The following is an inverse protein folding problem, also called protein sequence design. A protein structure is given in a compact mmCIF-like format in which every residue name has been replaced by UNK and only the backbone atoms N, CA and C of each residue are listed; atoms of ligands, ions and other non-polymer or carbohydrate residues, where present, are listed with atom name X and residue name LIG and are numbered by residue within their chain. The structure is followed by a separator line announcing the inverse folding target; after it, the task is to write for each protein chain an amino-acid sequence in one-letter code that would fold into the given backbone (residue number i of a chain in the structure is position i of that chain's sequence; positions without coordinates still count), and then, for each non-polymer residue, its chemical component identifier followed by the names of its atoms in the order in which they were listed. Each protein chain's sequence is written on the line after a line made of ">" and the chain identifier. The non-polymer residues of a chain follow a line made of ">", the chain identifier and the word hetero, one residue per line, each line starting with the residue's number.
data_IF_376372411148
#
_entry.id   IF_376372411148
#
_cell.length_a   1.000
_cell.length_b   1.000
_cell.length_c   1.000
_cell.angle_alpha   90.00
_cell.angle_beta   90.00
_cell.angle_gamma   90.00
#
_symmetry.space_group_name_H-M   'P 1'
#
loop_
_entity.id
_entity.type
_entity.pdbx_description
1 polymer ?
#
# COMPACT_ATOMS: atom_id res chain seq x y z
N UNK A 1 -1.94 10.88 -6.68
CA UNK A 1 -3.00 10.93 -7.41
C UNK A 1 -4.46 10.54 -6.93
N UNK A 2 -5.48 11.06 -7.21
CA UNK A 2 -6.46 10.11 -6.97
C UNK A 2 -6.89 9.40 -8.09
N UNK A 3 -7.27 8.50 -7.83
CA UNK A 3 -7.32 7.14 -9.45
C UNK A 3 -9.41 7.73 -9.56
N UNK A 4 -9.52 9.20 -10.40
CA UNK A 4 -10.84 9.55 -10.71
C UNK A 4 -10.80 11.05 -11.59
N UNK A 5 -12.02 10.73 -12.65
CA UNK A 5 -11.94 11.97 -12.92
C UNK A 5 -12.74 13.22 -12.79
N UNK A 6 -13.27 13.05 -11.51
CA UNK A 6 -13.84 14.23 -10.64
C UNK A 6 -13.18 15.21 -10.05
N UNK A 7 -13.20 16.87 -10.42
CA UNK A 7 -12.26 17.45 -9.12
C UNK A 7 -13.15 17.52 -8.04
N UNK A 8 -12.13 17.71 -7.05
CA UNK A 8 -12.89 17.52 -5.48
C UNK A 8 -12.14 19.07 -5.01
N UNK A 9 -12.88 19.33 -3.69
CA UNK A 9 -12.47 20.41 -2.85
C UNK A 9 -11.01 20.15 -2.28
N UNK A 10 -10.41 20.97 -2.77
CA UNK A 10 -8.95 20.52 -1.99
C UNK A 10 -8.78 21.03 -0.40
N UNK A 11 -9.87 22.14 0.14
CA UNK A 11 -10.19 22.16 1.56
C UNK A 11 -10.44 21.02 2.01
N UNK A 12 -11.45 20.31 1.62
CA UNK A 12 -12.10 19.03 2.16
C UNK A 12 -11.07 18.21 2.46
N UNK A 13 -9.62 17.99 1.18
CA UNK A 13 -9.35 17.01 1.36
C UNK A 13 -8.16 17.05 2.24
N UNK A 14 -7.34 18.37 2.03
CA UNK A 14 -6.79 18.89 3.59
C UNK A 14 -7.01 18.86 4.64
N UNK A 15 -8.09 19.22 5.25
CA UNK A 15 -8.78 18.64 6.35
C UNK A 15 -8.76 17.24 7.08
N UNK A 16 -9.63 16.42 5.57
CA UNK A 16 -9.45 15.11 5.67
C UNK A 16 -8.24 14.05 6.03
N UNK A 17 -7.27 14.70 5.28
CA UNK A 17 -6.01 14.19 4.74
C UNK A 17 -5.20 14.44 6.55
N UNK A 18 -5.37 15.48 6.71
CA UNK A 18 -4.71 16.34 8.27
C UNK A 18 -5.10 15.32 9.29
N UNK A 19 -6.61 15.15 9.20
CA UNK A 19 -7.23 14.42 10.28
C UNK A 19 -6.85 12.91 10.86
N UNK A 20 -6.88 12.52 9.29
CA UNK A 20 -6.76 10.98 8.92
C UNK A 20 -4.78 10.98 9.59
N UNK A 21 -4.43 11.59 9.48
CA UNK A 21 -2.78 11.35 9.15
C UNK A 21 -2.29 11.86 10.47
N UNK A 22 -2.44 12.76 11.06
CA UNK A 22 -1.99 13.46 12.37
C UNK A 22 -0.71 13.71 11.97
N UNK A 23 -0.36 14.19 11.34
CA UNK A 23 1.11 15.06 11.62
C UNK A 23 1.59 15.32 12.59
N UNK A 24 2.81 14.72 13.14
CA UNK A 24 3.31 15.74 14.51
C UNK A 24 3.97 17.03 14.21
N UNK A 25 4.55 17.05 13.11
CA UNK A 25 5.57 18.27 12.48
C UNK A 25 5.09 19.48 11.47
N UNK A 26 3.50 18.63 11.29
CA UNK A 26 2.58 19.67 10.50
C UNK A 26 2.96 19.03 9.18
N UNK A 27 1.78 19.03 7.92
CA UNK A 27 1.89 19.00 6.73
C UNK A 27 1.32 19.92 5.42
N UNK A 28 1.77 20.15 4.38
CA UNK A 28 1.40 21.30 3.85
C UNK A 28 1.18 20.24 2.33
N UNK A 29 -0.24 20.70 1.60
CA UNK A 29 -0.43 20.10 0.64
C UNK A 29 -1.27 20.78 -0.47
N UNK A 30 -0.47 20.70 -1.80
CA UNK A 30 -0.50 21.58 -2.77
C UNK A 30 -1.18 21.09 -4.25
N UNK A 31 -2.30 21.55 -4.62
CA UNK A 31 -2.84 20.67 -5.87
C UNK A 31 -1.74 21.47 -6.88
N UNK A 32 -1.10 19.87 -7.61
CA UNK A 32 -0.39 20.28 -8.75
C UNK A 32 -1.00 20.24 -9.97
N UNK A 33 -2.43 20.10 -10.26
CA UNK A 33 -3.47 19.78 -11.33
C UNK A 33 -3.41 18.45 -11.56
N UNK A 34 -4.41 17.59 -12.21
CA UNK A 34 -4.45 16.05 -12.93
C UNK A 34 -5.05 15.47 -11.56
N UNK A 35 -5.47 15.53 -10.68
CA UNK A 35 -5.51 14.96 -9.27
C UNK A 35 -4.24 14.34 -9.01
N UNK A 36 -3.21 15.26 -9.63
CA UNK A 36 -1.62 15.12 -8.78
C UNK A 36 -2.10 15.86 -7.36
N UNK A 37 -1.47 15.91 -6.22
CA UNK A 37 -1.36 16.51 -5.04
C UNK A 37 0.16 16.46 -4.54
N UNK A 38 0.87 17.04 -4.45
CA UNK A 38 2.09 17.03 -3.20
C UNK A 38 2.04 17.39 -1.61
N UNK A 39 2.38 16.42 -0.83
CA UNK A 39 2.41 16.65 0.22
C UNK A 39 3.45 16.52 1.04
N UNK A 40 3.58 17.52 1.58
CA UNK A 40 5.33 18.19 1.96
C UNK A 40 4.89 17.90 3.87
N UNK A 41 5.79 16.69 3.93
CA UNK A 41 5.98 16.52 5.61
C UNK A 41 6.81 17.45 6.35
N UNK A 42 7.04 17.92 7.05
CA UNK A 42 8.32 18.57 7.54
C UNK A 42 8.75 17.42 8.27
N UNK A 43 8.75 16.08 8.17
CA UNK A 43 9.41 15.32 8.90
C UNK A 43 9.32 14.07 8.55
N UNK A 44 10.37 13.27 8.41
CA UNK A 44 10.53 11.70 7.89
C UNK A 44 9.70 10.61 8.66
N UNK A 45 9.66 10.77 9.57
CA UNK A 45 8.81 9.62 10.52
C UNK A 45 7.37 9.89 10.49
N UNK A 46 6.89 10.82 9.70
CA UNK A 46 5.48 11.23 9.40
C UNK A 46 5.24 10.67 8.05
N UNK A 47 6.32 11.27 7.52
CA UNK A 47 5.99 10.86 5.74
C UNK A 47 5.89 8.94 5.56
N UNK A 48 7.48 8.11 6.46
CA UNK A 48 7.11 7.02 6.81
C UNK A 48 5.99 6.61 6.92
N UNK A 49 5.66 6.85 8.39
CA UNK A 49 4.67 6.21 8.87
C UNK A 49 3.19 6.58 7.76
N UNK A 50 2.68 7.58 6.94
CA UNK A 50 1.70 7.66 6.06
C UNK A 50 1.87 6.68 5.22
N UNK A 51 3.30 6.31 4.51
CA UNK A 51 3.53 5.42 3.42
C UNK A 51 2.83 4.05 3.97
N UNK A 52 3.34 3.72 4.84
CA UNK A 52 3.65 2.12 6.04
C UNK A 52 2.00 2.13 6.30
N UNK A 53 1.32 2.92 6.89
CA UNK A 53 -0.32 2.88 6.96
C UNK A 53 -1.04 2.66 5.86
N UNK A 54 -0.67 3.16 4.31
CA UNK A 54 -1.69 2.54 3.82
C UNK A 54 -2.31 1.37 3.43
N UNK A 55 -3.35 1.46 2.39
CA UNK A 55 -3.76 2.30 1.53
C UNK A 55 -4.92 3.17 2.21
N UNK A 56 -4.73 3.88 1.50
CA UNK A 56 -5.83 5.67 1.78
C UNK A 56 -6.80 5.60 1.21
N UNK A 57 -7.96 6.02 1.45
CA UNK A 57 -8.93 6.26 0.94
C UNK A 57 -9.76 7.90 1.03
N UNK A 58 -10.31 8.33 0.00
CA UNK A 58 -10.92 9.59 0.21
C UNK A 58 -11.59 9.76 -0.53
N UNK A 59 -12.98 10.26 -0.56
CA UNK A 59 -14.07 10.20 -0.85
C UNK A 59 -14.34 8.80 -2.19
N UNK A 60 -14.12 7.99 -1.28
CA UNK A 60 -14.58 6.52 -2.26
C UNK A 60 -13.21 6.18 -3.10
N UNK A 61 -12.58 6.90 -3.46
CA UNK A 61 -11.08 6.91 -4.17
C UNK A 61 -9.96 6.25 -3.88
N UNK A 62 -9.22 5.63 -4.27
CA UNK A 62 -7.97 5.08 -3.08
C UNK A 62 -6.84 6.68 -3.58
N UNK A 63 -6.39 6.08 -2.80
CA UNK A 63 -4.70 7.74 -2.86
C UNK A 63 -4.26 7.05 -2.84
N UNK A 64 -2.87 6.99 -4.70
CA UNK A 64 -2.24 6.55 -4.61
C UNK A 64 -0.87 7.62 -4.22
N UNK A 65 -0.11 6.93 -3.62
CA UNK A 65 1.11 7.38 -2.98
C UNK A 65 2.34 7.33 -3.34
N UNK A 66 3.28 7.75 -3.84
CA UNK A 66 4.63 7.19 -3.91
C UNK A 66 5.57 8.53 -3.79
N UNK A 67 7.00 8.72 -3.42
CA UNK A 67 7.86 9.12 -2.98
C UNK A 67 8.63 10.03 -4.66
N UNK A 68 8.40 11.07 -4.24
CA UNK A 68 8.89 12.17 -5.45
C UNK A 68 10.05 12.39 -5.42
N UNK A 69 11.19 12.45 -6.13
CA UNK A 69 12.21 12.80 -6.05
C UNK A 69 12.84 14.30 -6.50
N UNK A 70 13.50 15.14 -6.07
CA UNK A 70 13.75 16.92 -6.80
C UNK A 70 13.60 16.70 -7.87
N UNK A 71 14.20 16.30 -8.84
CA UNK A 71 14.49 16.42 -10.39
C UNK A 71 13.45 15.54 -10.52
N UNK A 72 12.43 15.40 -10.40
CA UNK A 72 10.98 14.60 -10.93
C UNK A 72 10.11 15.85 -11.63
N UNK A 73 9.91 16.32 -13.03
CA UNK A 73 8.85 16.89 -13.46
C UNK A 73 7.27 16.48 -13.27
N UNK A 74 6.38 17.77 -12.76
CA UNK A 74 4.91 17.04 -12.05
C UNK A 74 4.47 16.56 -12.98
N UNK A 75 4.80 16.34 -14.34
CA UNK A 75 4.13 15.65 -15.69
C UNK A 75 4.33 14.68 -15.94
N UNK A 76 5.55 14.02 -15.67
CA UNK A 76 6.52 12.73 -15.51
C UNK A 76 5.74 11.88 -14.62
N UNK A 77 5.04 12.36 -13.89
CA UNK A 77 4.65 11.12 -12.48
C UNK A 77 3.23 10.78 -12.77
N UNK A 78 3.67 9.57 -13.26
CA UNK A 78 2.33 8.51 -13.11
C UNK A 78 2.44 7.47 -12.09
N UNK A 79 0.97 7.73 -11.59
CA UNK A 79 1.04 7.07 -10.08
C UNK A 79 0.04 6.06 -10.70
N UNK A 80 0.44 4.46 -10.52
CA UNK A 80 -0.68 3.20 -11.20
C UNK A 80 -0.74 2.71 -10.31
N UNK A 81 0.44 2.58 -9.05
CA UNK A 81 0.35 1.48 -7.97
C UNK A 81 -0.10 2.28 -6.30
N UNK A 82 -0.57 1.46 -5.35
CA UNK A 82 -0.84 1.20 -4.47
C UNK A 82 -0.65 0.00 -3.07
N UNK A 83 0.25 0.27 -2.25
CA UNK A 83 0.26 -0.89 -1.50
C UNK A 83 -0.93 -1.14 -0.48
N UNK A 84 -1.04 -2.46 -0.24
CA UNK A 84 -1.65 -3.17 0.60
C UNK A 84 -1.54 -4.19 1.70
N UNK A 85 -1.96 -3.80 2.41
CA UNK A 85 -1.54 -5.05 3.62
C UNK A 85 -2.39 -6.21 3.07
N UNK A 86 -2.06 -7.53 3.08
CA UNK A 86 -2.80 -8.31 2.81
C UNK A 86 -2.29 -9.38 3.72
N UNK A 87 -3.15 -10.18 4.59
CA UNK A 87 -3.19 -11.30 5.51
C UNK A 87 -3.49 -12.54 4.81
N UNK A 88 -2.29 -13.32 4.71
CA UNK A 88 -2.45 -14.80 4.65
C UNK A 88 -2.17 -15.72 6.18
N UNK A 89 -3.53 -16.61 5.76
CA UNK A 89 -3.98 -17.29 6.93
C UNK A 89 -3.65 -19.10 6.42
N UNK A 90 -2.97 -19.54 7.61
CA UNK A 90 -2.80 -21.34 7.14
C UNK A 90 -1.31 -21.42 6.71
N UNK A 91 -0.99 -21.15 6.19
CA UNK A 91 0.30 -20.79 6.10
C UNK A 91 1.62 -21.43 7.70
N UNK A 92 1.82 -22.49 7.86
CA UNK A 92 2.62 -22.42 8.83
C UNK A 92 4.17 -22.03 8.88
N UNK A 93 4.59 -21.60 9.66
CA UNK A 93 5.92 -20.33 9.78
C UNK A 93 6.84 -20.87 9.04
N UNK A 94 6.78 -22.38 9.47
CA UNK A 94 8.20 -22.86 9.02
C UNK A 94 8.55 -22.88 7.17
N UNK A 95 7.09 -22.69 6.61
CA UNK A 95 6.85 -22.72 5.05
C UNK A 95 6.99 -21.53 4.43
N UNK A 96 7.78 -20.15 5.29
CA UNK A 96 8.15 -18.85 4.74
C UNK A 96 9.50 -19.23 4.39
N UNK A 97 9.44 -20.09 2.85
CA UNK A 97 10.26 -19.99 2.23
C UNK A 97 11.01 -18.79 1.49
N UNK A 98 11.80 -18.88 0.37
CA UNK A 98 11.92 -18.21 -1.07
C UNK A 98 11.23 -18.50 -2.00
N UNK A 99 10.09 -19.73 -2.11
CA UNK A 99 9.56 -20.08 -2.32
C UNK A 99 8.10 -19.70 -2.35
N UNK A 100 7.76 -19.65 -1.02
CA UNK A 100 6.22 -18.63 -1.52
C UNK A 100 6.48 -17.59 -1.56
N UNK A 101 7.66 -17.15 -0.70
CA UNK A 101 7.95 -15.22 -1.24
C UNK A 101 7.44 -15.14 -2.48
N UNK A 102 8.34 -16.13 -3.58
CA UNK A 102 8.35 -15.87 -5.06
C UNK A 102 6.84 -15.75 -5.22
N UNK A 103 5.96 -16.97 -5.41
CA UNK A 103 4.74 -17.16 -5.55
C UNK A 103 3.45 -15.58 -4.71
N UNK A 104 4.19 -15.35 -4.11
CA UNK A 104 3.43 -13.99 -3.73
C UNK A 104 3.92 -12.93 -4.61
N UNK A 105 4.87 -13.19 -4.83
CA UNK A 105 5.51 -11.64 -5.44
C UNK A 105 4.71 -11.57 -7.49
N UNK A 106 4.96 -13.10 -7.37
CA UNK A 106 4.24 -13.55 -9.19
C UNK A 106 2.64 -13.36 -9.12
N UNK A 107 2.09 -13.59 -8.17
CA UNK A 107 0.70 -13.59 -8.52
C UNK A 107 -0.04 -12.05 -7.74
N UNK A 108 0.38 -11.67 -6.92
CA UNK A 108 -0.10 -10.33 -6.12
C UNK A 108 0.47 -9.28 -6.51
N UNK A 109 1.46 -9.36 -6.03
CA UNK A 109 2.05 -7.95 -6.78
C UNK A 109 3.78 -7.75 -6.19
N UNK A 110 4.24 -6.59 -6.08
CA UNK A 110 5.61 -6.23 -5.59
C UNK A 110 5.57 -6.49 -4.56
N UNK A 111 6.37 -7.42 -3.93
CA UNK A 111 6.60 -7.27 -1.97
C UNK A 111 7.42 -6.36 -2.12
N UNK A 112 6.58 -5.59 -0.94
CA UNK A 112 7.50 -4.44 0.02
C UNK A 112 8.04 -5.11 1.07
N UNK A 113 7.17 -5.69 2.15
CA UNK A 113 7.47 -6.17 3.30
C UNK A 113 6.79 -7.86 3.79
N UNK A 114 7.24 -8.53 4.71
CA UNK A 114 6.72 -9.16 5.22
C UNK A 114 6.79 -9.10 6.90
N UNK A 115 5.59 -9.40 7.59
CA UNK A 115 5.21 -9.64 9.21
C UNK A 115 4.70 -10.96 9.28
N UNK A 116 5.18 -11.56 10.22
CA UNK A 116 4.74 -13.01 11.03
C UNK A 116 4.00 -12.28 11.83
N UNK A 117 3.06 -12.39 12.29
CA UNK A 117 1.75 -12.04 13.51
C UNK A 117 1.70 -13.24 13.83
N UNK A 118 1.98 -13.31 15.34
CA UNK A 118 1.52 -14.27 16.62
C UNK A 118 0.31 -13.89 17.08
N UNK A 119 -0.87 -14.03 16.81
CA UNK A 119 -1.97 -13.55 17.73
C UNK A 119 -2.09 -14.07 19.30
N UNK A 120 -2.71 -13.40 19.81
CA UNK A 120 -2.94 -13.57 21.18
C UNK A 120 -3.98 -15.24 21.57
N UNK A 121 -4.46 -15.63 20.74
CA UNK A 121 -5.43 -16.91 20.69
C UNK A 121 -4.33 -17.65 20.10
N UNK A 122 -4.16 -19.39 20.47
CA UNK A 122 -4.15 -20.54 20.36
C UNK A 122 -4.78 -20.86 18.80
N UNK A 123 -3.66 -21.05 17.44
CA UNK A 123 -4.89 -20.60 16.09
C UNK A 123 -4.82 -19.24 15.57
N UNK A 124 -4.44 -18.04 16.18
CA UNK A 124 -4.49 -17.11 15.42
C UNK A 124 -3.32 -16.55 14.73
N UNK A 125 -2.55 -17.21 14.34
CA UNK A 125 -1.35 -16.90 13.38
C UNK A 125 -1.49 -16.65 12.33
N UNK A 126 -1.20 -15.32 11.09
CA UNK A 126 -1.48 -15.07 9.93
C UNK A 126 0.06 -14.18 9.86
N UNK A 127 0.07 -14.30 8.10
CA UNK A 127 1.46 -13.42 7.40
C UNK A 127 1.16 -12.07 7.43
N UNK A 128 1.14 -10.92 7.95
CA UNK A 128 1.00 -9.75 7.15
C UNK A 128 1.80 -9.70 5.94
N UNK A 129 1.65 -9.21 4.94
CA UNK A 129 2.71 -9.03 3.78
C UNK A 129 1.74 -7.29 3.49
N UNK A 130 2.95 -6.69 2.66
CA UNK A 130 2.96 -5.47 2.15
C UNK A 130 3.26 -5.65 0.51
N UNK A 131 2.23 -5.52 -0.20
CA UNK A 131 2.64 -5.32 -1.56
C UNK A 131 1.58 -4.86 -2.19
N UNK A 132 2.59 -4.00 -3.44
CA UNK A 132 2.16 -3.04 -4.44
C UNK A 132 1.67 -3.41 -5.49
N UNK A 133 0.55 -3.28 -5.97
CA UNK A 133 -0.51 -3.65 -6.60
C UNK A 133 -0.99 -2.57 -7.55
N UNK A 134 -0.55 -2.93 -9.54
CA UNK A 134 -1.16 -1.90 -10.08
C UNK A 134 -2.79 -1.65 -9.93
N UNK A 135 -3.18 -0.87 -9.93
CA UNK A 135 -4.48 -0.88 -9.72
C UNK A 135 -5.94 -0.72 -11.13
N UNK A 136 -4.73 -0.43 -12.13
CA UNK A 136 -5.18 -0.79 -13.23
C UNK A 136 -6.00 -2.09 -13.54
N UNK A 137 -5.11 -2.87 -13.12
CA UNK A 137 -5.66 -4.25 -12.62
C UNK A 137 -7.09 -4.61 -11.80
N UNK A 138 -7.87 -5.44 -12.54
CA UNK A 138 -9.06 -5.63 -11.05
C UNK A 138 -7.82 -6.71 -9.63
N UNK A 139 -8.25 -6.36 -8.35
CA UNK A 139 -7.34 -6.78 -7.61
C UNK A 139 -8.37 -7.94 -7.42
N UNK A 140 -7.78 -9.66 -7.32
CA UNK A 140 -8.02 -10.52 -6.88
C UNK A 140 -8.70 -10.88 -5.43
N UNK A 141 -10.03 -11.13 -5.70
CA UNK A 141 -11.02 -11.41 -4.67
C UNK A 141 -9.74 -12.73 -3.63
N UNK A 142 -9.16 -13.30 -3.96
CA UNK A 142 -9.05 -14.19 -3.23
C UNK A 142 -8.24 -15.35 -3.82
N UNK A 143 -7.02 -16.09 -3.36
CA UNK A 143 -6.06 -16.71 -4.18
C UNK A 143 -5.47 -17.73 -2.85
N UNK A 144 -5.64 -19.15 -3.45
CA UNK A 144 -5.36 -20.69 -2.66
C UNK A 144 -3.70 -20.73 -3.09
N UNK A 145 -3.11 -20.89 -2.05
CA UNK A 145 -1.78 -21.47 -2.12
C UNK A 145 -1.38 -23.15 -1.92
N UNK A 146 -1.28 -23.73 -2.97
CA UNK A 146 -0.81 -25.02 -2.82
C UNK A 146 0.86 -25.20 -2.11
N UNK A 147 0.84 -25.12 -1.02
CA UNK A 147 2.69 -25.32 -0.45
C UNK A 147 2.70 -26.73 -0.36
N UNK A 148 3.62 -27.43 -0.90
CA UNK A 148 3.95 -28.92 -1.12
C UNK A 148 3.62 -29.04 -2.52
N UNK A 149 5.00 -29.64 -3.45
CA UNK A 149 4.60 -30.55 -4.48
C UNK A 149 5.17 -32.15 -3.38
N UNK A 150 4.58 -32.56 -3.27
CA UNK A 150 5.17 -34.13 -3.22
C UNK A 150 6.06 -34.18 -4.71
N UNK A 151 7.28 -34.55 -4.67
CA UNK A 151 8.13 -34.90 -5.27
C UNK A 151 7.78 -36.38 -5.63
N UNK A 152 6.34 -36.59 -6.63
CA UNK A 152 6.64 -38.12 -6.97
C UNK A 152 8.11 -38.99 -7.73
N UNK A 153 8.92 -39.30 -6.87
CA UNK A 153 9.84 -39.95 -7.65
C UNK A 153 9.67 -40.87 -6.29
#
# INVERSE_FOLDING_TARGET
>A
SLWTSKSFNMEVLNNIMKSLWKPKFGLRIRDIGNNLFLFQFNNEQDRMKVLELGPWWFDRHILLLDKVDVETHPSSISLHKASFCVRVYGVPFLCLSDTVVRIIRDNIGDLEEIEVTSGKKENSQYLKLRVRIDVREPLRRGMKLRIGGAEKV
#
